data_IF_217345799276
#
_entry.id   IF_217345799276
#
_cell.length_a   1.000
_cell.length_b   1.000
_cell.length_c   1.000
_cell.angle_alpha   90.00
_cell.angle_beta   90.00
_cell.angle_gamma   90.00
#
_symmetry.space_group_name_H-M   'P 1'
#
loop_
_entity.id
_entity.type
_entity.pdbx_description
1 polymer ?
#
# COMPACT_ATOMS: atom_id res chain seq x y z
N UNK A 1 7.65 -6.26 -5.33
CA UNK A 1 6.83 -4.53 -4.95
C UNK A 1 6.68 -4.70 -3.14
N UNK A 2 7.15 -3.80 -3.01
CA UNK A 2 7.27 -3.80 -1.53
C UNK A 2 6.17 -2.77 -1.14
N UNK A 3 5.15 -2.94 0.30
CA UNK A 3 4.12 -2.41 0.70
C UNK A 3 4.29 -1.72 1.95
N UNK A 4 3.26 -1.25 2.64
CA UNK A 4 3.35 -0.40 4.05
C UNK A 4 2.66 0.87 4.06
N UNK A 5 2.64 1.46 5.14
CA UNK A 5 1.77 2.60 5.57
C UNK A 5 0.98 2.86 4.94
N UNK A 6 0.16 2.68 4.23
CA UNK A 6 -1.46 3.39 3.49
C UNK A 6 -1.92 1.32 4.21
N UNK A 7 -1.33 0.92 4.01
CA UNK A 7 -1.93 -0.62 4.07
C UNK A 7 -2.27 -1.03 5.35
N UNK A 8 -1.75 -0.33 6.17
CA UNK A 8 -2.68 -0.16 7.15
C UNK A 8 -3.43 0.83 8.15
N UNK A 9 -3.19 1.99 7.25
CA UNK A 9 -3.55 3.08 7.57
C UNK A 9 -3.33 3.93 8.56
N UNK A 10 -2.42 3.62 9.60
CA UNK A 10 -2.45 4.10 11.13
C UNK A 10 -3.16 3.32 12.11
N UNK A 11 -4.05 2.52 11.55
CA UNK A 11 -4.93 1.52 12.66
C UNK A 11 -3.48 0.40 13.20
N UNK A 12 -3.16 -0.12 12.57
CA UNK A 12 -2.48 -1.15 12.57
C UNK A 12 -0.90 -1.32 12.08
N UNK A 13 0.18 -1.61 12.68
CA UNK A 13 1.58 -1.93 11.95
C UNK A 13 1.20 -3.20 10.95
N UNK A 14 1.48 -2.76 9.57
CA UNK A 14 0.99 -3.31 8.48
C UNK A 14 2.18 -3.02 7.63
N UNK A 15 3.16 -4.41 6.91
CA UNK A 15 4.03 -3.95 5.53
C UNK A 15 3.76 -5.53 4.97
N UNK A 16 3.95 -5.47 3.59
CA UNK A 16 3.81 -6.53 2.64
C UNK A 16 4.84 -6.64 1.76
N UNK A 17 5.18 -7.60 1.36
CA UNK A 17 6.59 -7.98 0.14
C UNK A 17 5.61 -8.88 -0.96
N UNK A 18 5.06 -8.50 -2.41
CA UNK A 18 4.49 -9.16 -3.28
C UNK A 18 5.64 -9.13 -4.14
N UNK A 19 5.70 -10.76 -4.27
CA UNK A 19 6.51 -11.53 -5.13
C UNK A 19 5.62 -12.17 -6.59
N UNK A 20 6.36 -12.11 -7.61
CA UNK A 20 5.67 -12.49 -8.82
C UNK A 20 6.12 -14.06 -9.10
N UNK A 21 5.42 -15.24 -9.42
CA UNK A 21 5.83 -16.18 -10.03
C UNK A 21 6.92 -16.97 -10.35
N UNK A 22 7.10 -15.74 -11.34
CA UNK A 22 8.94 -16.12 -11.89
C UNK A 22 9.99 -15.89 -10.66
N UNK A 23 9.94 -15.30 -9.44
CA UNK A 23 10.34 -15.33 -8.41
C UNK A 23 10.29 -16.62 -7.74
N UNK A 24 8.95 -16.35 -6.95
CA UNK A 24 8.23 -17.94 -6.52
C UNK A 24 8.22 -19.32 -6.76
N UNK A 25 8.65 -19.44 -8.06
CA UNK A 25 8.20 -20.67 -8.45
C UNK A 25 9.57 -21.70 -8.43
N UNK A 26 10.82 -21.14 -8.59
CA UNK A 26 11.80 -21.86 -8.61
C UNK A 26 11.76 -22.31 -6.78
N UNK A 27 11.54 -21.60 -6.07
CA UNK A 27 11.29 -21.85 -4.41
C UNK A 27 10.46 -22.76 -4.78
N UNK A 28 9.27 -22.43 -4.70
CA UNK A 28 7.85 -23.55 -4.82
C UNK A 28 8.86 -25.10 -5.50
N UNK A 29 9.45 -25.15 -6.33
CA UNK A 29 10.24 -26.42 -6.43
C UNK A 29 11.28 -26.81 -5.75
N UNK A 30 11.50 -26.23 -4.99
CA UNK A 30 12.79 -26.65 -4.66
C UNK A 30 12.33 -26.31 -2.94
N UNK A 31 12.77 -25.24 -2.32
CA UNK A 31 13.04 -25.72 -0.65
C UNK A 31 11.67 -25.53 -0.43
N UNK A 32 10.67 -25.06 -1.02
CA UNK A 32 9.14 -24.79 -0.51
C UNK A 32 9.49 -23.97 0.86
N UNK A 33 10.44 -22.95 1.06
CA UNK A 33 10.28 -22.14 2.06
C UNK A 33 10.92 -20.95 1.73
N UNK A 34 9.81 -19.74 2.06
CA UNK A 34 10.53 -18.92 2.63
C UNK A 34 11.21 -18.50 4.24
N UNK A 35 12.42 -18.59 4.29
CA UNK A 35 13.54 -18.17 5.42
C UNK A 35 13.68 -16.65 6.03
N UNK A 36 11.96 -15.91 5.71
CA UNK A 36 11.78 -14.70 5.96
C UNK A 36 10.43 -14.81 6.96
N UNK A 37 10.81 -14.01 7.80
CA UNK A 37 9.72 -13.84 8.76
C UNK A 37 9.99 -13.61 10.36
N UNK A 38 9.06 -12.34 10.80
CA UNK A 38 9.36 -12.15 12.35
C UNK A 38 8.23 -12.32 12.68
N UNK A 39 8.40 -12.35 13.89
CA UNK A 39 7.12 -12.58 15.47
C UNK A 39 5.60 -12.43 15.32
N UNK A 40 5.41 -11.14 14.30
CA UNK A 40 4.38 -10.74 14.26
C UNK A 40 3.59 -11.00 12.95
N UNK A 41 4.38 -11.56 11.69
CA UNK A 41 4.35 -11.91 10.41
C UNK A 41 2.80 -12.66 10.26
N UNK A 42 2.31 -12.05 9.05
CA UNK A 42 0.68 -12.70 8.92
C UNK A 42 -0.46 -12.72 10.06
N UNK A 43 0.42 -11.85 11.02
CA UNK A 43 -1.04 -11.32 12.32
C UNK A 43 -2.08 -11.04 11.55
N UNK A 44 -3.55 -12.16 12.26
CA UNK A 44 -4.78 -11.98 12.14
C UNK A 44 -5.43 -10.63 12.15
N UNK A 45 -5.19 -9.90 12.78
CA UNK A 45 -5.53 -8.36 13.44
C UNK A 45 -4.94 -7.33 11.99
N UNK A 46 -3.73 -7.16 12.27
CA UNK A 46 -3.04 -6.38 11.06
C UNK A 46 -3.69 -7.11 9.79
N UNK A 47 -4.35 -7.98 9.38
CA UNK A 47 -4.28 -8.55 8.46
C UNK A 47 -6.12 -8.57 7.69
N UNK A 48 -6.91 -8.16 8.89
CA UNK A 48 -7.96 -7.96 8.72
C UNK A 48 -8.75 -6.37 8.57
N UNK A 49 -7.82 -5.73 9.61
CA UNK A 49 -7.82 -4.04 9.43
C UNK A 49 -6.80 -4.20 8.19
N UNK A 50 -6.39 -3.98 7.51
CA UNK A 50 -5.58 -3.95 6.02
C UNK A 50 -6.72 -4.32 4.90
N UNK A 51 -7.49 -5.60 5.00
CA UNK A 51 -8.38 -5.80 4.41
C UNK A 51 -9.81 -4.54 4.59
N UNK A 52 -9.97 -4.27 5.60
CA UNK A 52 -11.07 -3.40 5.77
C UNK A 52 -10.71 -1.80 4.74
N UNK A 53 -9.30 -1.33 5.16
CA UNK A 53 -8.44 -0.71 4.90
C UNK A 53 -9.03 -0.29 3.34
N UNK A 54 -9.00 -1.53 2.30
CA UNK A 54 -8.18 -1.66 0.85
C UNK A 54 -9.89 -2.00 0.51
N UNK A 55 -11.41 -2.41 1.24
CA UNK A 55 -12.65 -2.24 1.08
C UNK A 55 -12.75 -0.82 1.07
N UNK A 56 -12.44 -0.20 2.04
CA UNK A 56 -12.98 1.12 2.11
C UNK A 56 -12.29 1.93 0.93
N UNK A 57 -11.24 1.72 0.62
CA UNK A 57 -10.60 2.75 -0.87
C UNK A 57 -11.15 2.75 -1.66
N UNK A 58 -11.54 0.89 -1.72
CA UNK A 58 -12.37 0.82 -3.02
C UNK A 58 -14.07 1.27 -3.13
N UNK A 59 -14.09 1.39 -2.33
CA UNK A 59 -15.72 1.69 -2.13
C UNK A 59 -16.25 2.98 -2.20
N UNK A 60 -15.20 3.67 -1.65
CA UNK A 60 -15.32 5.00 -1.67
C UNK A 60 -14.34 6.03 -2.84
N UNK A 61 -14.29 4.90 -4.10
CA UNK A 61 -13.32 5.43 -4.91
C UNK A 61 -12.23 6.40 -4.83
N UNK A 62 -11.56 6.10 -3.61
CA UNK A 62 -10.69 7.06 -3.24
C UNK A 62 -9.52 7.78 -3.65
N UNK A 63 -8.73 6.45 -5.14
CA UNK A 63 -7.46 6.88 -5.70
C UNK A 63 -7.81 7.41 -6.94
N UNK A 64 -9.00 7.58 -7.79
CA UNK A 64 -9.93 8.80 -8.59
C UNK A 64 -9.91 10.37 -7.87
N UNK A 65 -10.54 10.20 -6.65
CA UNK A 65 -10.93 11.37 -6.06
C UNK A 65 -9.67 11.87 -5.30
N UNK A 66 -8.48 11.40 -5.31
CA UNK A 66 -7.34 11.74 -4.85
C UNK A 66 -6.96 12.13 -6.13
N UNK A 67 -6.72 11.35 -7.18
CA UNK A 67 -6.23 12.11 -8.71
C UNK A 67 -6.58 13.35 -8.63
N UNK A 68 -8.17 13.80 -8.87
CA UNK A 68 -8.68 15.17 -9.11
C UNK A 68 -8.13 16.04 -7.99
N UNK A 69 -8.22 16.04 -6.85
CA UNK A 69 -7.98 17.04 -5.44
C UNK A 69 -6.38 17.01 -5.94
N UNK A 70 -5.56 16.45 -6.48
CA UNK A 70 -4.16 16.40 -6.27
C UNK A 70 -3.93 17.39 -7.60
N UNK A 71 -4.47 17.61 -8.84
CA UNK A 71 -4.65 18.35 -9.76
C UNK A 71 -5.26 19.87 -9.42
N UNK A 72 -6.10 19.38 -8.56
CA UNK A 72 -6.37 20.82 -7.86
C UNK A 72 -5.52 21.54 -7.39
N UNK A 73 -4.92 21.07 -6.20
CA UNK A 73 -3.68 21.06 -5.23
C UNK A 73 -2.68 22.06 -6.25
N UNK A 74 -2.27 20.81 -7.04
CA UNK A 74 -0.75 21.27 -7.68
C UNK A 74 -1.12 22.57 -8.52
N UNK A 75 -2.41 22.88 -9.29
CA UNK A 75 -3.07 24.33 -9.79
C UNK A 75 -2.51 25.15 -9.13
N UNK A 76 -3.28 25.17 -7.35
CA UNK A 76 -3.00 25.89 -6.54
C UNK A 76 -2.05 26.70 -6.25
N UNK A 77 -1.11 25.50 -5.86
CA UNK A 77 0.46 25.81 -5.60
C UNK A 77 1.08 26.07 -6.65
N UNK A 78 1.13 26.36 -7.95
CA UNK A 78 1.49 27.01 -9.00
C UNK A 78 1.10 28.37 -9.35
N UNK A 79 0.07 28.63 -8.82
CA UNK A 79 -0.43 29.96 -8.96
C UNK A 79 0.01 30.62 -7.93
N UNK A 80 0.33 30.26 -6.92
CA UNK A 80 0.68 30.94 -5.69
C UNK A 80 2.43 31.05 -5.84
N UNK A 81 3.20 29.95 -6.09
CA UNK A 81 4.30 29.99 -6.83
C UNK A 81 4.61 31.21 -8.07
N UNK A 82 4.19 31.25 -8.56
CA UNK A 82 3.88 32.64 -9.64
C UNK A 82 3.84 33.91 -9.65
N UNK A 83 3.37 33.82 -8.54
CA UNK A 83 3.06 35.53 -7.53
C UNK A 83 3.95 35.84 -7.05
N UNK A 84 4.93 34.95 -6.26
CA UNK A 84 5.55 34.94 -5.45
C UNK A 84 7.21 35.49 -6.23
N UNK A 85 7.46 35.43 -7.66
CA UNK A 85 8.34 36.00 -8.73
C UNK A 85 7.99 37.21 -9.17
#
# INVERSE_FOLDING_TARGET
MTLGKGLGAGYTPMAATVVSDRVMEPILRGSRSVMSGHTLSANPLSAATALAVIEYMEKHNLPEKTAEKGEYLIKGLQKVQQQST
#
